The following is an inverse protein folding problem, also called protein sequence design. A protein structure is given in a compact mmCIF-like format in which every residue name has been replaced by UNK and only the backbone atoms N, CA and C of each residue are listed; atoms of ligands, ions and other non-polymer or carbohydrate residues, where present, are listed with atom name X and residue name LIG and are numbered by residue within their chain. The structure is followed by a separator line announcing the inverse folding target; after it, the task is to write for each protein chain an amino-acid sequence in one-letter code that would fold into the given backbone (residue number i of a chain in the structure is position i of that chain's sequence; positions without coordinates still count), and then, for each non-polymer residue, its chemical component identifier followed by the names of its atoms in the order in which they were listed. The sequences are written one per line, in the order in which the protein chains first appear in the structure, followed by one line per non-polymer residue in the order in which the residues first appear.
data_IF_542561220361
#
_entry.id   IF_542561220361
#
_cell.length_a   1.000
_cell.length_b   1.000
_cell.length_c   1.000
_cell.angle_alpha   90.00
_cell.angle_beta   90.00
_cell.angle_gamma   90.00
#
_symmetry.space_group_name_H-M   'P 1'
#
loop_
_entity.id
_entity.type
_entity.pdbx_description
1 polymer ?
#
# COMPACT_ATOMS: atom_id res chain seq x y z
N UNK A 1 -3.38 -30.03 29.53
CA UNK A 1 -3.34 -28.92 29.32
C UNK A 1 -3.09 -28.62 27.85
N UNK A 2 -3.97 -28.26 26.92
CA UNK A 2 -4.12 -28.59 26.00
C UNK A 2 -3.01 -27.12 25.19
N UNK A 3 -1.68 -27.40 24.93
CA UNK A 3 -0.94 -26.10 24.46
C UNK A 3 -1.09 -25.65 23.06
N UNK A 4 -1.98 -24.83 23.15
CA UNK A 4 -2.70 -24.10 22.22
C UNK A 4 -1.23 -23.03 21.97
N UNK A 5 -0.57 -23.41 20.62
CA UNK A 5 0.55 -22.81 19.95
C UNK A 5 -0.30 -21.97 19.20
N UNK A 6 0.18 -20.52 19.02
CA UNK A 6 -0.06 -19.67 17.74
C UNK A 6 1.54 -19.24 17.07
N UNK A 7 1.90 -19.69 16.15
CA UNK A 7 2.94 -18.87 15.59
C UNK A 7 3.16 -18.25 14.65
N UNK A 8 2.93 -17.82 13.33
CA UNK A 8 3.12 -16.65 12.93
C UNK A 8 1.36 -15.99 12.60
N UNK A 9 1.39 -15.00 12.55
CA UNK A 9 0.04 -13.80 12.47
C UNK A 9 0.16 -13.09 11.66
N UNK A 10 -0.84 -12.41 11.25
CA UNK A 10 -0.89 -11.25 10.60
C UNK A 10 -1.96 -10.39 10.94
N UNK A 11 -1.87 -8.97 10.41
CA UNK A 11 -3.00 -7.67 10.78
C UNK A 11 -3.31 -7.01 9.64
N UNK A 12 -4.50 -7.90 8.77
CA UNK A 12 -4.59 -7.20 6.84
C UNK A 12 -6.34 -7.05 7.10
N UNK A 13 -6.65 -6.33 5.94
CA UNK A 13 -7.91 -5.93 5.77
C UNK A 13 -8.15 -6.66 4.69
N UNK A 14 -8.58 -8.15 4.95
CA UNK A 14 -9.23 -8.73 4.15
C UNK A 14 -10.24 -8.35 3.39
N UNK A 15 -11.55 -7.85 3.50
CA UNK A 15 -12.46 -7.15 3.14
C UNK A 15 -12.78 -5.98 2.53
N UNK A 16 -11.60 -5.37 2.97
CA UNK A 16 -11.46 -3.56 2.40
C UNK A 16 -12.41 -3.18 3.56
N UNK A 17 -13.12 -3.52 4.66
CA UNK A 17 -14.01 -2.25 5.64
C UNK A 17 -13.68 -1.77 6.16
N UNK A 18 -12.79 -1.39 6.33
CA UNK A 18 -11.62 -0.68 6.71
C UNK A 18 -10.93 -1.43 8.41
N UNK A 19 -11.03 -1.94 8.98
CA UNK A 19 -10.36 -2.63 9.26
C UNK A 19 -9.60 -3.87 9.93
N UNK A 20 -8.65 -3.69 10.60
CA UNK A 20 -8.12 -5.09 10.53
C UNK A 20 -8.54 -6.36 10.75
N UNK A 21 -8.53 -7.35 10.07
CA UNK A 21 -8.74 -8.91 10.78
C UNK A 21 -7.32 -9.32 11.39
N UNK A 22 -7.58 -10.47 12.22
CA UNK A 22 -6.38 -11.24 12.08
C UNK A 22 -6.36 -12.82 11.90
N UNK A 23 -5.39 -12.71 10.94
CA UNK A 23 -5.42 -14.51 10.69
C UNK A 23 -4.01 -15.58 11.71
N UNK A 24 -4.37 -16.29 11.99
CA UNK A 24 -3.14 -17.18 13.27
C UNK A 24 -3.07 -18.14 12.79
N UNK A 25 -1.59 -18.83 12.96
CA UNK A 25 -1.40 -20.12 12.32
C UNK A 25 -1.21 -21.01 13.05
N UNK A 26 -1.48 -21.99 13.71
CA UNK A 26 -1.65 -22.79 14.43
C UNK A 26 -0.83 -24.15 14.57
N UNK A 27 -0.40 -24.76 15.37
CA UNK A 27 0.12 -26.40 15.32
C UNK A 27 -0.60 -26.97 15.94
N UNK A 28 -1.12 -28.50 15.73
CA UNK A 28 -1.75 -29.17 16.47
C UNK A 28 -3.49 -28.67 16.73
N UNK A 29 -3.85 -27.15 15.94
CA UNK A 29 -4.99 -27.05 15.62
C UNK A 29 -5.07 -26.05 14.54
N UNK A 30 -6.78 -26.29 13.74
CA UNK A 30 -6.67 -25.68 12.82
C UNK A 30 -5.97 -23.83 12.57
N UNK A 31 -6.18 -23.43 11.64
CA UNK A 31 -5.81 -22.09 11.63
C UNK A 31 -6.88 -21.16 12.02
N UNK A 32 -6.75 -19.77 12.52
CA UNK A 32 -7.78 -19.35 12.64
C UNK A 32 -7.73 -17.54 11.91
N UNK A 33 -9.42 -17.00 11.60
CA UNK A 33 -9.45 -16.09 11.18
C UNK A 33 -10.69 -15.63 11.93
N UNK A 34 -10.14 -14.10 12.58
CA UNK A 34 -10.85 -13.41 13.46
C UNK A 34 -11.10 -11.93 12.69
N UNK A 35 -12.44 -11.64 12.21
CA UNK A 35 -12.69 -10.50 11.38
C UNK A 35 -12.79 -9.27 12.54
N UNK A 36 -11.68 -7.77 12.10
CA UNK A 36 -12.10 -6.75 12.27
C UNK A 36 -13.32 -6.05 12.08
N UNK A 37 -14.10 -5.41 13.26
CA UNK A 37 -15.34 -4.29 13.09
C UNK A 37 -15.61 -3.56 13.88
N UNK A 38 -16.19 -2.60 12.96
CA UNK A 38 -16.29 -1.57 14.20
C UNK A 38 -16.43 -1.38 15.25
N UNK A 39 -17.52 -2.03 15.69
CA UNK A 39 -18.20 -2.52 17.14
C UNK A 39 -17.49 -3.59 17.01
N UNK A 40 -16.46 -4.14 18.00
CA UNK A 40 -16.19 -5.13 18.57
C UNK A 40 -17.08 -6.03 19.53
N UNK A 41 -17.77 -6.65 18.94
CA UNK A 41 -18.19 -7.40 20.35
C UNK A 41 -17.57 -8.76 20.38
N UNK A 42 -17.42 -8.89 21.71
CA UNK A 42 -16.11 -9.89 22.41
C UNK A 42 -17.09 -10.88 23.40
N UNK A 43 -16.68 -12.06 22.98
CA UNK A 43 -15.21 -12.37 22.21
C UNK A 43 -15.66 -12.66 20.69
N UNK A 44 -14.26 -12.61 19.56
CA UNK A 44 -14.29 -12.49 18.31
C UNK A 44 -15.08 -14.24 18.01
N UNK A 45 -15.56 -13.74 16.67
CA UNK A 45 -15.81 -15.29 16.74
C UNK A 45 -14.63 -15.58 15.36
N UNK A 46 -14.59 -16.51 15.66
CA UNK A 46 -13.38 -17.57 14.32
C UNK A 46 -14.44 -18.01 13.43
N UNK A 47 -14.06 -17.09 12.02
CA UNK A 47 -15.00 -17.22 10.66
C UNK A 47 -13.66 -17.98 9.71
N UNK A 48 -12.62 -18.97 10.27
CA UNK A 48 -11.65 -19.30 9.45
C UNK A 48 -12.46 -20.80 8.26
N UNK A 49 -13.49 -21.10 9.39
CA UNK A 49 -14.13 -21.87 8.36
C UNK A 49 -14.92 -21.86 7.22
N UNK A 50 -15.89 -20.92 7.41
CA UNK A 50 -16.63 -20.19 6.42
C UNK A 50 -15.81 -19.78 5.26
N UNK A 51 -14.70 -18.71 5.58
CA UNK A 51 -13.66 -18.72 4.79
C UNK A 51 -13.07 -19.89 4.16
N UNK A 52 -12.94 -21.01 4.44
CA UNK A 52 -12.16 -21.72 3.76
C UNK A 52 -10.84 -21.92 4.16
N UNK A 53 -10.30 -21.03 5.10
CA UNK A 53 -8.82 -20.97 5.57
C UNK A 53 -8.31 -21.82 6.94
N UNK A 54 -8.96 -22.60 7.41
CA UNK A 54 -8.72 -23.40 8.43
C UNK A 54 -7.66 -24.70 8.24
N UNK A 55 -7.18 -24.39 7.45
CA UNK A 55 -5.84 -25.25 7.87
C UNK A 55 -5.49 -25.86 8.45
N UNK A 56 -5.96 -27.01 8.99
CA UNK A 56 -5.07 -27.87 10.17
C UNK A 56 -4.42 -29.14 10.10
N UNK A 57 -2.84 -28.04 9.66
CA UNK A 57 -1.47 -28.90 9.79
C UNK A 57 -0.61 -27.56 10.66
N UNK A 58 0.70 -28.44 10.77
CA UNK A 58 1.71 -27.88 11.78
C UNK A 58 2.30 -26.23 10.68
N UNK A 59 1.32 -25.00 11.22
CA UNK A 59 1.48 -24.05 10.27
C UNK A 59 2.54 -22.99 11.27
N UNK A 60 3.26 -22.27 10.31
CA UNK A 60 4.62 -21.32 10.64
C UNK A 60 4.45 -20.12 10.58
N UNK A 61 4.18 -19.62 9.26
CA UNK A 61 4.40 -18.60 8.98
C UNK A 61 2.77 -18.28 8.21
N UNK A 62 2.74 -17.15 7.60
CA UNK A 62 2.06 -16.54 6.73
C UNK A 62 2.43 -15.18 5.92
N UNK A 63 1.92 -14.88 5.12
CA UNK A 63 2.16 -13.55 3.87
C UNK A 63 1.15 -12.95 3.50
N UNK A 64 0.91 -11.68 3.11
CA UNK A 64 -0.20 -11.51 2.67
C UNK A 64 0.22 -10.06 0.85
N UNK A 65 -0.34 -10.63 0.40
CA UNK A 65 -0.24 -9.63 -0.68
C UNK A 65 -1.51 -9.64 -2.11
N UNK A 66 -1.36 -8.99 -2.93
CA UNK A 66 -2.75 -8.86 -3.47
C UNK A 66 -2.14 -9.39 -4.97
N UNK A 67 -2.08 -10.49 -5.06
CA UNK A 67 -1.22 -11.44 -6.34
C UNK A 67 -1.68 -11.51 -7.27
N UNK A 68 -3.29 -11.26 -7.36
CA UNK A 68 -4.09 -11.31 -8.97
C UNK A 68 -4.52 -9.74 -9.36
N UNK A 69 -3.83 -9.04 -8.39
CA UNK A 69 -4.66 -7.61 -8.43
C UNK A 69 -5.39 -7.30 -8.68
N UNK A 70 -6.41 -7.57 -8.28
CA UNK A 70 -8.13 -7.27 -7.81
C UNK A 70 -8.36 -6.39 -7.03
N UNK A 71 -7.49 -6.10 -6.01
CA UNK A 71 -7.22 -5.00 -4.95
C UNK A 71 -7.85 -5.58 -3.47
N UNK A 72 -8.66 -7.04 -3.56
CA UNK A 72 -8.10 -7.32 -2.20
C UNK A 72 -6.97 -8.54 -1.65
N UNK A 73 -6.68 -8.49 -0.41
CA UNK A 73 -5.08 -9.16 -0.41
C UNK A 73 -5.64 -10.50 -0.26
N UNK A 74 -4.76 -11.56 -1.15
CA UNK A 74 -4.26 -12.83 -0.69
C UNK A 74 -4.06 -13.29 0.08
N UNK A 75 -3.72 -14.80 0.60
CA UNK A 75 -2.39 -15.15 1.56
C UNK A 75 -1.83 -16.54 1.44
N UNK A 76 -0.23 -16.65 1.55
CA UNK A 76 0.45 -17.32 1.29
C UNK A 76 0.43 -18.18 2.73
N UNK A 77 0.35 -19.44 2.55
CA UNK A 77 0.82 -19.91 4.06
C UNK A 77 1.47 -21.29 4.18
N UNK A 78 2.85 -20.90 5.15
CA UNK A 78 3.81 -21.88 5.19
C UNK A 78 3.40 -22.96 5.87
N UNK A 79 3.62 -24.52 5.75
CA UNK A 79 3.37 -25.36 6.26
C UNK A 79 4.66 -26.54 6.57
N UNK A 80 4.63 -27.32 7.49
CA UNK A 80 5.64 -27.78 8.07
C UNK A 80 6.01 -29.47 7.40
N UNK A 81 6.66 -29.80 6.80
CA UNK A 81 6.36 -31.06 5.94
C UNK A 81 4.94 -31.44 4.68
N UNK A 82 4.81 -30.00 4.46
CA UNK A 82 3.67 -29.90 3.41
C UNK A 82 4.34 -28.92 2.27
N UNK A 83 2.75 -28.80 1.36
CA UNK A 83 3.10 -27.68 0.44
C UNK A 83 2.40 -26.46 0.91
N UNK A 84 2.48 -25.47 0.64
CA UNK A 84 2.26 -24.31 0.61
C UNK A 84 1.15 -24.37 0.32
N UNK A 85 0.36 -23.22 1.11
CA UNK A 85 -0.89 -22.64 0.52
C UNK A 85 -1.11 -21.46 0.06
N UNK A 86 -1.84 -21.53 -1.54
CA UNK A 86 -2.54 -20.12 -1.74
C UNK A 86 -3.91 -20.11 -1.34
N UNK A 87 -4.18 -18.89 -0.77
CA UNK A 87 -5.32 -18.59 -1.13
C UNK A 87 -5.91 -17.21 -1.54
N UNK A 88 -6.37 -17.45 -2.61
CA UNK A 88 -7.03 -16.38 -3.50
C UNK A 88 -8.56 -16.03 -3.13
N UNK A 89 -8.04 -14.75 -2.75
CA UNK A 89 -9.45 -13.95 -1.87
C UNK A 89 -10.04 -13.20 -2.82
N UNK A 90 -11.74 -13.77 -2.98
CA UNK A 90 -12.43 -13.06 -4.09
C UNK A 90 -13.89 -11.94 -3.36
N UNK A 91 -12.99 -11.12 -2.09
CA UNK A 91 -13.84 -10.70 -1.64
C UNK A 91 -14.49 -9.68 -1.84
N UNK A 92 -13.36 -8.89 -3.19
CA UNK A 92 -13.89 -7.74 -3.74
C UNK A 92 -15.08 -8.19 -5.02
N UNK A 93 -15.12 -9.02 -5.64
CA UNK A 93 -16.07 -9.59 -6.24
C UNK A 93 -17.45 -9.67 -5.53
N UNK A 94 -17.89 -9.80 -4.31
CA UNK A 94 -18.53 -9.72 -3.46
C UNK A 94 -19.09 -8.53 -3.13
N UNK A 95 -17.98 -7.87 -2.26
CA UNK A 95 -18.36 -6.64 -1.75
C UNK A 95 -17.72 -5.26 -2.72
N UNK A 96 -18.39 -4.16 -2.74
CA UNK A 96 -18.26 -3.26 -3.55
C UNK A 96 -17.36 -2.15 -2.33
N UNK A 97 -16.66 -2.88 -1.85
CA UNK A 97 -15.59 -1.67 -0.89
C UNK A 97 -14.32 -1.38 -1.76
N UNK A 98 -13.92 -0.59 -1.26
CA UNK A 98 -12.59 0.40 -2.11
C UNK A 98 -11.26 0.17 -1.66
N UNK A 99 -10.66 0.53 -2.52
CA UNK A 99 -9.18 0.09 -1.90
C UNK A 99 -7.88 1.16 -2.31
N UNK A 100 -6.96 1.15 -1.72
CA UNK A 100 -6.12 1.75 -2.64
C UNK A 100 -4.27 0.53 -2.03
N UNK A 101 -3.85 0.75 -3.18
CA UNK A 101 -2.56 0.24 -2.95
C UNK A 101 -1.65 1.13 -3.28
N UNK A 102 -0.52 1.46 -2.66
CA UNK A 102 0.62 1.98 -2.79
C UNK A 102 1.87 1.88 -2.62
N UNK A 103 2.99 1.54 -3.96
CA UNK A 103 4.37 1.40 -3.79
C UNK A 103 4.99 2.47 -3.46
N UNK A 104 6.02 2.58 -2.62
CA UNK A 104 6.81 3.28 -2.16
C UNK A 104 8.35 3.25 -2.80
N UNK A 105 8.69 4.29 -3.57
CA UNK A 105 10.10 4.46 -4.45
C UNK A 105 10.87 5.51 -4.04
N UNK A 106 12.01 5.00 -3.04
CA UNK A 106 13.00 5.67 -2.58
C UNK A 106 14.22 5.70 -3.57
N UNK A 107 15.31 6.78 -2.45
CA UNK A 107 16.68 6.89 -3.05
C UNK A 107 17.35 5.70 -3.19
N UNK A 108 18.39 6.09 -4.01
CA UNK A 108 19.76 4.99 -4.13
C UNK A 108 20.00 3.82 -3.08
N UNK A 109 20.22 4.52 -1.87
CA UNK A 109 20.10 3.82 -0.59
C UNK A 109 19.26 2.72 0.07
N UNK A 110 17.82 3.59 -0.38
CA UNK A 110 16.69 2.95 0.15
C UNK A 110 16.14 3.03 -0.78
N UNK A 111 15.62 1.88 -2.15
CA UNK A 111 15.40 1.72 -3.15
C UNK A 111 13.65 1.71 -3.01
N UNK A 112 13.55 0.72 -2.15
CA UNK A 112 12.13 0.08 -1.76
C UNK A 112 11.74 0.65 -0.40
N UNK A 113 12.17 2.35 -0.44
CA UNK A 113 11.78 3.24 0.96
C UNK A 113 11.34 2.30 2.16
N UNK A 114 12.02 1.14 2.31
CA UNK A 114 11.96 0.50 3.67
C UNK A 114 11.94 1.79 5.08
N UNK A 115 11.04 1.34 5.80
CA UNK A 115 10.14 1.99 7.07
C UNK A 115 10.08 3.58 6.78
N UNK A 116 9.43 3.66 5.78
CA UNK A 116 8.81 5.07 5.15
C UNK A 116 7.41 4.57 5.77
N UNK A 117 7.23 5.37 6.51
CA UNK A 117 5.32 5.63 7.70
C UNK A 117 4.27 6.08 6.54
N UNK A 118 3.66 5.96 6.13
CA UNK A 118 2.33 6.35 5.52
C UNK A 118 1.03 6.37 6.21
N UNK A 119 0.67 7.44 6.30
CA UNK A 119 -1.06 7.61 6.83
C UNK A 119 -1.81 7.76 5.82
N UNK A 120 -3.23 7.02 5.66
CA UNK A 120 -4.13 7.65 4.85
C UNK A 120 -5.88 7.83 5.95
N UNK A 121 -5.75 9.16 5.46
CA UNK A 121 -6.91 9.58 6.06
C UNK A 121 -8.16 9.57 4.79
N UNK A 122 -9.29 8.83 4.78
CA UNK A 122 -10.24 8.34 4.49
C UNK A 122 -11.66 8.37 4.90
N UNK A 123 -12.29 9.44 4.72
CA UNK A 123 -13.97 9.47 5.35
C UNK A 123 -13.44 10.24 6.90
N UNK A 124 -12.86 10.85 7.32
CA UNK A 124 -12.07 11.21 8.87
C UNK A 124 -11.82 9.61 9.54
N UNK A 125 -10.81 8.10 9.09
CA UNK A 125 -10.73 7.20 9.33
C UNK A 125 -8.98 7.49 9.10
N UNK A 126 -8.57 7.95 9.72
CA UNK A 126 -7.00 7.81 9.87
C UNK A 126 -6.02 5.93 9.30
N UNK A 127 -5.23 5.58 8.55
CA UNK A 127 -4.89 4.69 8.64
C UNK A 127 -3.54 4.64 8.76
N UNK A 128 -2.54 3.65 9.56
CA UNK A 128 -1.43 4.15 9.12
C UNK A 128 -0.97 2.57 9.24
N UNK A 129 0.23 2.41 7.93
CA UNK A 129 1.21 1.41 7.54
C UNK A 129 2.78 2.22 6.93
N UNK A 130 3.48 0.73 7.29
CA UNK A 130 5.05 0.99 7.01
C UNK A 130 5.77 0.26 6.32
N UNK A 131 6.20 0.45 5.57
CA UNK A 131 6.82 -0.10 4.14
C UNK A 131 8.07 -1.18 5.07
N UNK A 132 7.84 -2.98 5.25
CA UNK A 132 8.65 -3.27 5.74
C UNK A 132 9.31 -4.18 5.12
N UNK A 133 10.27 -4.59 5.98
CA UNK A 133 11.11 -6.15 5.17
C UNK A 133 11.68 -6.96 6.19
N UNK A 134 11.19 -8.48 6.44
CA UNK A 134 10.98 -9.26 7.00
C UNK A 134 9.65 -9.22 8.01
N UNK A 135 8.58 -10.64 7.63
CA UNK A 135 7.79 -9.90 7.81
C UNK A 135 7.40 -11.63 8.51
N UNK A 136 7.25 -11.96 9.61
CA UNK A 136 6.70 -13.25 10.05
C UNK A 136 8.18 -14.43 10.27
N UNK A 137 7.90 -15.69 10.16
CA UNK A 137 8.73 -16.37 10.07
C UNK A 137 9.25 -16.71 8.87
N UNK A 138 10.28 -16.99 8.04
CA UNK A 138 10.81 -17.71 7.05
C UNK A 138 9.33 -16.65 5.85
N UNK A 139 9.27 -15.82 6.06
CA UNK A 139 7.91 -15.32 4.97
C UNK A 139 8.52 -13.67 4.75
N UNK A 140 7.61 -12.71 3.65
CA UNK A 140 7.53 -11.55 3.47
C UNK A 140 6.33 -11.19 3.11
N UNK A 141 5.60 -10.19 3.68
CA UNK A 141 4.53 -9.53 2.54
C UNK A 141 4.85 -8.88 1.74
N UNK A 142 4.00 -8.01 0.91
CA UNK A 142 4.41 -7.55 -0.16
C UNK A 142 4.88 -6.27 0.16
N UNK A 143 5.83 -5.64 -0.47
CA UNK A 143 5.99 -4.27 -0.07
C UNK A 143 5.27 -2.97 0.10
N UNK A 144 3.98 -3.33 -1.02
CA UNK A 144 3.31 -2.17 -1.47
C UNK A 144 2.07 -2.46 -0.11
N UNK A 145 1.59 -1.00 0.03
CA UNK A 145 1.31 -0.78 1.26
C UNK A 145 -0.06 -0.63 1.08
N UNK A 146 -1.06 -1.78 1.53
CA UNK A 146 -2.95 -1.81 1.21
C UNK A 146 -3.77 -1.28 2.20
N UNK A 147 -4.61 -0.74 1.95
CA UNK A 147 -5.44 0.02 2.80
C UNK A 147 -7.26 -0.51 2.24
N UNK A 148 -7.83 -1.02 3.06
CA UNK A 148 -9.54 -0.71 2.18
C UNK A 148 -10.09 0.34 2.85
N UNK A 149 -10.92 1.01 1.89
CA UNK A 149 -11.67 2.16 2.40
C UNK A 149 -12.72 2.13 2.36
N UNK A 150 -13.49 0.97 2.52
CA UNK A 150 -14.89 1.17 2.88
C UNK A 150 -15.89 1.66 1.49
N UNK A 151 -16.64 2.38 1.84
CA UNK A 151 -18.03 3.05 0.57
C UNK A 151 -16.96 4.26 0.02
N UNK A 152 -15.44 4.93 0.58
CA UNK A 152 -15.24 5.75 -0.14
C UNK A 152 -14.24 5.43 -1.52
N UNK A 153 -14.40 6.76 -1.73
CA UNK A 153 -14.36 6.36 -3.29
C UNK A 153 -12.74 7.54 -3.45
N UNK A 154 -12.43 8.20 -2.55
CA UNK A 154 -11.38 9.12 -2.50
C UNK A 154 -10.61 9.41 -1.29
N UNK A 155 -9.40 9.14 -1.12
CA UNK A 155 -8.81 9.75 0.48
C UNK A 155 -8.13 11.26 0.30
N UNK A 156 -8.98 11.66 1.60
CA UNK A 156 -9.04 13.33 1.71
C UNK A 156 -7.42 13.83 1.50
N UNK A 157 -6.52 12.73 2.49
CA UNK A 157 -5.27 13.30 2.80
C UNK A 157 -4.30 12.09 2.92
N UNK A 158 -3.02 11.61 1.93
CA UNK A 158 -2.05 10.73 2.68
C UNK A 158 -0.69 11.93 2.75
N UNK A 159 -0.48 11.22 4.00
CA UNK A 159 1.15 11.67 5.23
C UNK A 159 2.16 10.78 4.91
N UNK A 160 3.32 10.96 4.10
CA UNK A 160 3.77 9.86 3.47
C UNK A 160 5.38 10.95 4.50
N UNK A 161 5.98 9.53 5.36
CA UNK A 161 7.18 10.13 6.49
C UNK A 161 8.38 9.33 5.97
N UNK A 162 9.44 9.61 5.54
CA UNK A 162 10.51 8.79 5.17
C UNK A 162 11.42 9.19 6.06
N UNK A 163 12.32 7.53 6.04
CA UNK A 163 13.36 7.85 7.09
C UNK A 163 14.47 8.69 6.40
N UNK A 164 14.74 9.36 7.64
CA UNK A 164 15.98 10.90 7.71
C UNK A 164 15.31 11.95 7.38
N UNK A 165 13.62 11.82 7.16
CA UNK A 165 13.19 13.17 7.65
C UNK A 165 12.34 14.08 6.25
N UNK A 166 12.43 13.33 5.54
CA UNK A 166 11.48 13.64 4.15
C UNK A 166 10.10 13.80 4.82
N UNK A 167 8.88 14.59 3.81
CA UNK A 167 7.93 14.49 4.53
C UNK A 167 6.97 14.94 2.73
N UNK A 168 6.21 14.22 2.71
CA UNK A 168 4.98 14.69 1.88
C UNK A 168 3.82 14.44 2.12
N UNK A 169 2.68 15.12 1.07
CA UNK A 169 1.27 15.01 1.41
C UNK A 169 0.76 14.90 0.51
N UNK A 170 -0.15 14.36 0.08
CA UNK A 170 -1.15 14.34 -1.30
C UNK A 170 -2.03 14.65 -0.75
N UNK A 171 -3.17 14.75 -1.70
CA UNK A 171 -4.51 15.00 -1.33
C UNK A 171 -5.66 14.74 -2.85
N UNK A 172 -6.79 14.45 -2.51
CA UNK A 172 -7.77 14.04 -3.64
C UNK A 172 -7.70 12.32 -4.07
N UNK A 173 -6.76 11.79 -3.90
CA UNK A 173 -6.07 10.66 -4.00
C UNK A 173 -7.69 9.67 -4.57
N UNK A 174 -7.36 9.25 -5.62
CA UNK A 174 -8.52 8.11 -6.45
C UNK A 174 -8.13 6.99 -5.66
N UNK A 175 -9.65 6.21 -5.20
CA UNK A 175 -9.37 4.84 -4.98
C UNK A 175 -9.18 3.62 -6.04
N UNK A 176 -8.98 2.79 -5.17
CA UNK A 176 -9.23 1.16 -6.69
C UNK A 176 -7.87 1.15 -7.37
N UNK A 177 -6.93 2.28 -6.84
CA UNK A 177 -5.66 1.84 -8.39
C UNK A 177 -4.66 1.96 -6.96
N UNK A 178 -3.49 1.25 -7.66
CA UNK A 178 -2.22 1.07 -7.13
C UNK A 178 -1.09 2.29 -7.57
N UNK A 179 -1.05 3.17 -6.87
CA UNK A 179 -0.55 4.13 -7.08
C UNK A 179 1.31 4.01 -6.98
N UNK A 180 2.14 4.94 -7.36
CA UNK A 180 3.57 4.94 -7.29
C UNK A 180 4.19 6.41 -6.03
N UNK A 181 4.60 6.63 -5.39
CA UNK A 181 4.93 7.15 -4.11
C UNK A 181 6.40 7.40 -4.11
N UNK A 182 6.77 8.39 -4.81
CA UNK A 182 8.28 9.02 -4.97
C UNK A 182 8.54 9.50 -3.35
N UNK A 183 9.90 9.15 -2.53
CA UNK A 183 10.17 9.88 -1.83
C UNK A 183 10.61 11.45 -2.31
N UNK A 184 10.78 12.29 -1.71
CA UNK A 184 11.10 13.80 -1.84
C UNK A 184 11.83 13.81 -2.62
N UNK A 185 13.19 13.09 -2.55
CA UNK A 185 14.53 13.17 -3.20
C UNK A 185 14.47 12.51 -4.71
N UNK A 186 13.44 11.61 -4.68
CA UNK A 186 12.91 11.21 -6.40
C UNK A 186 11.83 12.06 -6.90
N UNK A 187 11.77 13.14 -7.01
CA UNK A 187 10.83 14.16 -7.22
C UNK A 187 10.99 14.64 -8.50
N UNK A 188 10.49 14.32 -9.92
CA UNK A 188 10.88 15.43 -10.98
C UNK A 188 12.53 14.47 -11.73
N UNK A 189 12.78 13.69 -10.62
CA UNK A 189 14.05 12.95 -11.43
C UNK A 189 13.64 12.11 -11.81
N UNK A 190 13.36 11.44 -12.89
CA UNK A 190 13.02 9.98 -13.80
C UNK A 190 14.10 8.97 -13.65
N UNK A 191 15.38 9.85 -14.29
CA UNK A 191 16.47 9.19 -14.56
C UNK A 191 17.46 8.02 -13.08
N UNK A 192 17.22 9.44 -11.71
CA UNK A 192 17.63 9.00 -10.53
C UNK A 192 19.16 9.12 -10.66
N UNK A 193 19.58 10.52 -11.52
CA UNK A 193 20.87 10.90 -11.27
C UNK A 193 21.32 12.13 -10.59
N UNK A 194 20.08 12.81 -9.76
CA UNK A 194 19.98 13.86 -8.98
C UNK A 194 19.58 14.84 -9.58
N UNK A 195 19.51 15.56 -10.61
CA UNK A 195 19.13 16.49 -11.23
C UNK A 195 18.37 16.20 -11.92
N UNK A 196 16.88 17.54 -12.33
CA UNK A 196 15.78 17.73 -13.18
C UNK A 196 16.16 18.36 -13.96
N UNK A 197 16.36 17.49 -15.38
CA UNK A 197 16.75 17.84 -16.68
C UNK A 197 15.41 18.49 -17.47
N UNK A 198 15.74 19.37 -18.92
CA UNK A 198 14.76 19.77 -19.68
C UNK A 198 14.25 18.76 -20.07
N UNK A 199 14.82 17.48 -20.17
CA UNK A 199 14.25 16.53 -20.69
C UNK A 199 13.12 16.00 -20.10
N UNK A 200 13.20 16.06 -18.58
CA UNK A 200 12.36 15.78 -17.81
C UNK A 200 11.03 16.56 -17.69
N UNK A 201 11.51 17.83 -17.24
CA UNK A 201 10.50 18.58 -17.61
C UNK A 201 9.75 18.74 -19.02
N UNK A 202 10.38 17.99 -19.94
CA UNK A 202 9.25 17.83 -20.99
C UNK A 202 8.77 16.80 -21.15
N UNK A 203 8.79 15.91 -20.26
CA UNK A 203 8.04 14.79 -20.18
C UNK A 203 7.16 15.05 -18.97
N UNK A 204 7.33 15.55 -17.90
CA UNK A 204 5.95 16.29 -17.11
C UNK A 204 4.91 17.37 -17.81
N UNK A 205 5.49 17.86 -19.00
CA UNK A 205 5.06 18.80 -19.83
C UNK A 205 3.72 17.68 -20.78
N UNK A 206 4.45 16.69 -20.75
CA UNK A 206 3.59 16.01 -22.05
C UNK A 206 2.35 14.82 -20.83
N UNK A 207 2.30 14.64 -19.74
CA UNK A 207 1.97 14.35 -18.87
C UNK A 207 0.44 15.20 -18.26
N UNK A 208 1.18 16.47 -18.41
CA UNK A 208 0.11 17.27 -17.71
C UNK A 208 -1.10 17.69 -18.26
N UNK A 209 -1.83 17.34 -17.15
CA UNK A 209 -3.54 17.28 -17.29
C UNK A 209 -4.20 18.61 -17.15
N UNK A 210 -4.80 19.41 -17.76
CA UNK A 210 -5.46 20.65 -17.29
C UNK A 210 -6.25 20.69 -16.20
N UNK A 211 -6.25 21.81 -15.55
CA UNK A 211 -7.18 22.00 -14.02
C UNK A 211 -8.42 20.78 -14.23
N UNK A 212 -8.67 19.88 -12.76
CA UNK A 212 -9.44 18.69 -12.82
C UNK A 212 -9.29 17.59 -13.75
N UNK A 213 -8.04 17.84 -14.26
CA UNK A 213 -7.33 16.54 -14.83
C UNK A 213 -7.38 15.39 -13.74
N UNK A 214 -7.42 13.72 -14.27
CA UNK A 214 -7.12 12.95 -13.16
C UNK A 214 -5.52 12.40 -13.75
N UNK A 215 -4.74 12.53 -12.49
CA UNK A 215 -3.18 11.91 -12.72
C UNK A 215 -3.27 10.47 -13.19
N UNK A 216 -2.46 10.15 -13.66
CA UNK A 216 -2.72 8.51 -14.57
C UNK A 216 -1.69 7.89 -13.63
N UNK A 217 -1.70 6.39 -13.52
CA UNK A 217 -0.65 5.89 -13.14
C UNK A 217 0.55 5.71 -13.75
N UNK A 218 2.08 5.86 -13.15
CA UNK A 218 2.67 5.95 -13.59
C UNK A 218 3.61 7.49 -13.85
N UNK A 219 2.65 8.47 -13.52
CA UNK A 219 3.11 10.01 -13.76
C UNK A 219 3.29 10.60 -12.32
N UNK A 220 3.08 9.97 -11.24
CA UNK A 220 3.17 10.33 -9.75
C UNK A 220 4.49 11.46 -9.44
N UNK A 221 5.08 10.82 -10.25
CA UNK A 221 6.49 11.49 -10.15
C UNK A 221 6.50 12.84 -10.42
N UNK A 222 5.91 13.67 -10.81
CA UNK A 222 5.69 15.04 -11.44
C UNK A 222 4.19 15.86 -11.28
N UNK A 223 3.66 14.90 -10.14
CA UNK A 223 2.50 15.49 -9.33
C UNK A 223 3.65 15.89 -8.24
N UNK A 224 4.10 17.11 -8.02
CA UNK A 224 5.41 17.98 -7.34
C UNK A 224 4.48 18.45 -5.46
N UNK A 225 3.37 19.39 -6.10
CA UNK A 225 2.20 19.63 -4.82
C UNK A 225 1.47 18.61 -4.16
N UNK A 226 1.66 17.74 -4.87
CA UNK A 226 0.42 16.70 -4.27
C UNK A 226 -0.93 16.48 -4.52
N UNK A 227 -1.33 17.36 -5.20
CA UNK A 227 -3.14 17.61 -5.10
C UNK A 227 -3.64 16.31 -6.09
N UNK A 228 -2.58 15.69 -6.77
CA UNK A 228 -3.03 14.41 -7.78
C UNK A 228 -4.09 15.23 -8.75
N UNK A 229 -2.81 16.20 -9.40
CA UNK A 229 -3.20 16.98 -11.16
C UNK A 229 -1.70 16.87 -11.23
N UNK A 230 -1.53 17.07 -12.94
CA UNK A 230 -0.31 17.60 -13.36
C UNK A 230 -0.71 18.65 -14.45
N UNK A 231 -0.46 20.09 -13.29
CA UNK A 231 -0.54 21.40 -13.51
C UNK A 231 0.65 22.45 -14.25
N UNK A 232 0.50 23.43 -13.60
CA UNK A 232 1.42 24.73 -14.08
C UNK A 232 2.32 24.63 -12.62
N UNK A 233 1.66 24.50 -11.66
CA UNK A 233 2.00 24.95 -10.62
C UNK A 233 3.50 23.53 -9.97
N UNK A 234 2.94 22.34 -11.12
CA UNK A 234 4.28 21.63 -10.80
C UNK A 234 5.40 21.82 -11.64
N UNK A 235 5.28 22.07 -12.84
CA UNK A 235 6.09 22.51 -13.61
C UNK A 235 7.23 23.93 -13.12
N UNK A 236 6.42 24.59 -12.85
CA UNK A 236 6.96 25.77 -11.71
C UNK A 236 8.33 25.17 -10.55
N UNK A 237 7.33 24.15 -9.21
CA UNK A 237 7.79 23.55 -8.57
C UNK A 237 9.13 23.07 -9.07
N UNK A 238 9.40 22.01 -10.09
CA UNK A 238 10.34 20.89 -11.18
C UNK A 238 11.80 22.38 -11.34
N UNK A 239 11.35 23.72 -11.30
CA UNK A 239 12.47 24.73 -11.23
C UNK A 239 12.51 24.95 -12.75
N UNK A 240 11.57 25.58 -13.10
CA UNK A 240 12.04 26.63 -14.25
C UNK A 240 11.78 27.90 -13.28
N UNK A 241 13.22 28.66 -12.83
CA UNK A 241 13.33 29.45 -12.19
C UNK A 241 15.15 29.63 -12.82
N UNK A 242 15.45 30.56 -14.03
CA UNK A 242 17.10 30.18 -14.33
C UNK A 242 17.22 29.07 -15.14
N UNK A 243 16.47 28.98 -16.58
CA UNK A 243 17.02 29.01 -17.62
C UNK A 243 16.86 30.20 -18.13
N UNK A 244 18.60 30.70 -18.18
CA UNK A 244 18.56 32.21 -18.92
C UNK A 244 19.22 31.60 -20.47
N UNK A 245 18.21 31.69 -21.45
CA UNK A 245 18.67 31.40 -23.11
C UNK A 245 20.03 31.82 -22.72
N UNK A 246 21.25 30.88 -23.11
CA UNK A 246 22.23 30.89 -23.13
C UNK A 246 22.80 32.34 -24.78
N UNK A 247 23.50 33.26 -24.29
CA UNK A 247 23.02 34.04 -25.69
C UNK A 247 23.99 33.01 -27.05
N UNK A 248 23.17 33.28 -27.88
CA UNK A 248 23.72 32.87 -29.34
C UNK A 248 25.62 32.64 -29.65
#
# INVERSE_FOLDING_TARGET
ASHRVGWGTVFADFDNDTHLDNYVCNIQEPNRLYRGKAVADWPLVDEAPEAGVDVFWDTYCVSVGDVDNDGDLDMLVGNTNRRVNLFINNSSDVKSNNWVRLDVEGATLNRYGIGTCVEVDAGGKTQTREVRSGTNYKSQDEFTLHYGLGAHEKISEVRVYVPGGGMRVLTNMPANHRWTIYTPERMGDVNNDGMISVDEIRQAMNARTGPGGVLTPGNEIFDMDGDFDIDTADIQLMGIGVLEPTPR
#
